data_IF_578660352600
#
_entry.id   IF_578660352600
#
_cell.length_a   1.000
_cell.length_b   1.000
_cell.length_c   1.000
_cell.angle_alpha   90.00
_cell.angle_beta   90.00
_cell.angle_gamma   90.00
#
_symmetry.space_group_name_H-M   'P 1'
#
loop_
_entity.id
_entity.type
_entity.pdbx_description
1 polymer ?
#
# COMPACT_ATOMS: atom_id res chain seq x y z
N UNK A 1 8.66 4.35 -1.12
CA UNK A 1 7.50 4.18 0.02
C UNK A 1 7.88 4.04 0.99
N UNK A 2 6.96 4.84 2.06
CA UNK A 2 7.02 5.55 3.37
C UNK A 2 7.93 4.90 4.31
N UNK A 3 8.41 3.70 4.61
CA UNK A 3 9.05 2.96 5.35
C UNK A 3 10.90 3.42 4.96
N UNK A 4 10.79 2.83 3.41
CA UNK A 4 12.30 3.38 2.96
C UNK A 4 12.36 4.75 3.00
N UNK A 5 11.60 5.15 3.03
CA UNK A 5 12.14 7.27 2.81
C UNK A 5 12.29 7.36 4.48
N UNK A 6 11.29 6.87 5.40
CA UNK A 6 11.91 6.84 7.08
C UNK A 6 12.87 6.55 7.04
N UNK A 7 13.54 5.52 6.73
CA UNK A 7 15.03 4.83 7.35
C UNK A 7 16.38 6.05 6.45
N UNK A 8 15.96 6.33 5.14
CA UNK A 8 16.91 7.33 4.42
C UNK A 8 16.79 8.53 5.29
N UNK A 9 15.90 9.49 6.09
CA UNK A 9 16.19 10.51 6.87
C UNK A 9 16.61 10.34 7.79
N UNK A 10 16.68 9.51 8.77
CA UNK A 10 17.15 8.68 9.92
C UNK A 10 18.63 8.84 9.22
N UNK A 11 18.87 8.00 8.73
CA UNK A 11 20.43 7.72 7.85
C UNK A 11 20.98 8.48 7.43
N UNK A 12 20.19 10.18 7.07
CA UNK A 12 20.86 11.78 6.63
C UNK A 12 21.33 11.11 5.59
N UNK A 13 20.64 10.38 4.25
CA UNK A 13 21.09 10.06 3.28
C UNK A 13 19.82 11.08 1.81
N UNK A 14 19.13 12.17 2.38
CA UNK A 14 18.21 12.81 1.52
C UNK A 14 18.78 14.15 1.94
N UNK A 15 17.90 15.02 1.04
CA UNK A 15 18.14 16.51 1.01
C UNK A 15 16.87 16.99 1.67
N UNK A 16 16.93 18.11 2.11
CA UNK A 16 15.52 18.70 2.68
C UNK A 16 15.01 19.58 1.31
N UNK A 17 13.63 19.47 0.52
CA UNK A 17 12.56 20.20 -0.51
C UNK A 17 12.58 21.22 -0.11
N UNK A 18 13.15 22.27 -1.36
CA UNK A 18 12.76 24.09 -0.95
C UNK A 18 11.80 23.80 -1.65
N UNK A 19 10.49 24.01 -1.01
CA UNK A 19 9.16 24.51 -1.19
C UNK A 19 9.19 25.52 -1.78
N UNK A 20 9.26 26.12 -1.08
CA UNK A 20 8.87 27.95 -1.58
C UNK A 20 9.69 28.25 -2.96
N UNK A 21 10.66 27.20 -3.55
CA UNK A 21 10.62 27.49 -5.27
C UNK A 21 9.65 26.86 -6.03
N UNK A 22 8.74 26.21 -5.42
CA UNK A 22 8.21 25.15 -5.87
C UNK A 22 6.50 25.90 -6.26
N UNK A 23 6.03 26.04 -7.96
CA UNK A 23 5.03 26.81 -7.98
C UNK A 23 3.48 25.99 -7.54
N UNK A 24 3.47 24.41 -8.01
CA UNK A 24 2.71 24.24 -7.90
C UNK A 24 2.81 22.87 -6.64
N UNK A 25 3.64 23.24 -5.51
CA UNK A 25 3.37 22.42 -5.11
C UNK A 25 1.93 22.27 -3.67
N UNK A 26 1.30 23.73 -3.60
CA UNK A 26 0.13 23.69 -3.53
C UNK A 26 -1.14 22.80 -4.10
N UNK A 27 -1.10 21.92 -4.82
CA UNK A 27 -1.55 20.81 -5.38
C UNK A 27 -1.77 19.83 -4.84
N UNK A 28 -1.17 19.78 -3.82
CA UNK A 28 -0.82 19.05 -2.60
C UNK A 28 -1.71 18.97 -1.68
N UNK A 29 -2.90 18.31 -1.30
CA UNK A 29 -3.64 18.38 -0.48
C UNK A 29 -3.19 18.12 1.14
N UNK A 30 -3.85 18.77 2.08
CA UNK A 30 -3.19 18.38 3.57
C UNK A 30 -3.55 17.53 4.28
N UNK A 31 -4.19 16.89 3.78
CA UNK A 31 -4.94 15.34 4.38
C UNK A 31 -3.15 14.40 4.16
N UNK A 32 -2.97 14.49 2.70
CA UNK A 32 -1.84 13.66 2.71
C UNK A 32 -0.31 13.97 3.03
N UNK A 33 0.09 15.46 3.87
CA UNK A 33 0.98 15.97 3.91
C UNK A 33 0.58 15.41 5.60
N UNK A 34 -0.41 15.38 6.30
CA UNK A 34 -0.43 15.01 7.85
C UNK A 34 -0.89 13.08 7.53
N UNK A 35 -0.54 12.45 6.52
CA UNK A 35 -0.46 11.03 6.54
C UNK A 35 1.61 11.49 6.53
N UNK A 36 1.83 11.79 5.47
CA UNK A 36 3.25 12.09 5.21
C UNK A 36 4.29 12.18 6.81
N UNK A 37 3.77 12.73 7.64
CA UNK A 37 3.78 13.10 8.78
C UNK A 37 4.33 12.20 10.03
N UNK A 38 3.74 10.48 9.37
CA UNK A 38 4.17 9.39 10.11
C UNK A 38 5.76 9.03 9.86
N UNK A 39 6.22 9.28 8.34
CA UNK A 39 7.76 8.91 8.02
C UNK A 39 8.40 10.29 7.62
N UNK A 40 8.10 11.83 7.04
CA UNK A 40 8.97 12.86 7.63
C UNK A 40 8.07 13.47 8.31
N UNK A 41 8.64 13.41 9.68
CA UNK A 41 7.40 14.04 11.18
C UNK A 41 7.68 15.51 11.00
N UNK A 42 9.09 16.53 10.17
CA UNK A 42 8.84 17.70 9.95
C UNK A 42 8.49 18.02 8.37
N UNK A 43 7.98 17.11 7.90
CA UNK A 43 7.49 17.48 6.36
C UNK A 43 8.31 18.24 5.29
N UNK A 44 10.09 17.97 5.55
CA UNK A 44 11.21 18.28 4.76
C UNK A 44 11.73 17.79 4.02
N UNK A 45 11.34 16.74 3.84
CA UNK A 45 12.59 16.10 2.64
C UNK A 45 11.54 15.26 1.65
N UNK A 46 9.93 15.20 1.66
CA UNK A 46 9.21 14.60 0.65
C UNK A 46 8.06 15.25 0.09
N UNK A 47 7.74 14.97 -0.60
CA UNK A 47 6.85 15.19 -1.84
C UNK A 47 5.95 14.19 -2.57
N UNK A 48 5.11 14.14 -1.74
CA UNK A 48 3.49 13.01 -2.08
C UNK A 48 3.62 12.94 -3.33
N UNK A 49 3.08 11.50 -4.13
CA UNK A 49 3.34 11.15 -5.10
C UNK A 49 2.07 10.25 -5.27
N UNK A 50 2.00 9.27 -5.19
CA UNK A 50 1.05 7.98 -4.92
C UNK A 50 0.58 7.81 -3.40
N UNK A 51 -0.96 7.33 -3.02
CA UNK A 51 -1.12 6.39 -2.16
C UNK A 51 -1.99 4.86 -2.56
N UNK A 52 -1.98 4.73 -1.61
CA UNK A 52 -3.16 3.32 -1.48
C UNK A 52 -2.96 2.98 -0.72
N UNK A 53 -4.04 1.44 -0.72
CA UNK A 53 -4.20 0.47 1.04
C UNK A 53 -3.41 -0.60 -0.07
N UNK A 54 -3.64 -1.50 1.12
CA UNK A 54 -3.47 -3.62 0.76
C UNK A 54 -5.18 -4.09 1.12
N UNK A 55 -5.34 -4.33 0.71
CA UNK A 55 -6.85 -5.53 0.98
C UNK A 55 -6.98 -6.71 -0.04
N UNK A 56 -8.00 -6.91 -0.37
CA UNK A 56 -8.32 -8.15 -0.43
C UNK A 56 -9.09 -8.00 -2.21
N UNK A 57 -8.52 -8.69 -2.92
CA UNK A 57 -9.30 -8.23 -4.46
C UNK A 57 -9.85 -10.02 -4.37
N UNK A 58 -10.87 -9.98 -4.68
CA UNK A 58 -11.69 -11.21 -4.94
C UNK A 58 -12.58 -11.27 -6.17
N UNK A 59 -12.90 -12.44 -6.89
CA UNK A 59 -13.59 -12.44 -7.88
C UNK A 59 -15.24 -13.13 -7.34
N UNK A 60 -15.66 -12.36 -7.89
CA UNK A 60 -17.69 -12.54 -7.49
C UNK A 60 -18.17 -13.71 -8.24
N UNK A 61 -17.90 -14.29 -9.06
CA UNK A 61 -18.56 -15.30 -9.69
C UNK A 61 -17.45 -16.76 -9.15
N UNK A 62 -16.25 -16.26 -8.19
CA UNK A 62 -15.92 -17.58 -7.79
C UNK A 62 -16.29 -17.81 -5.88
N UNK A 63 -16.57 -16.70 -5.77
CA UNK A 63 -16.88 -16.27 -4.20
C UNK A 63 -18.36 -16.41 -3.90
N UNK A 64 -18.98 -16.60 -3.12
CA UNK A 64 -20.29 -16.72 -2.54
C UNK A 64 -20.22 -15.58 -1.27
N UNK A 65 -20.07 -14.77 -0.57
CA UNK A 65 -19.63 -13.53 -0.14
C UNK A 65 -18.65 -12.59 -0.14
N UNK A 66 -18.95 -11.73 0.16
CA UNK A 66 -17.60 -10.15 0.49
C UNK A 66 -16.61 -10.84 0.99
N UNK A 67 -15.68 -11.04 0.99
CA UNK A 67 -14.53 -11.15 1.83
C UNK A 67 -14.26 -9.64 2.83
N UNK A 68 -15.06 -9.26 3.61
CA UNK A 68 -15.09 -7.95 4.21
C UNK A 68 -14.01 -7.94 5.97
N UNK A 69 -13.61 -9.24 6.05
CA UNK A 69 -12.66 -9.45 7.24
C UNK A 69 -11.42 -10.62 6.46
N UNK A 70 -10.05 -10.09 7.02
CA UNK A 70 -8.99 -10.71 6.68
C UNK A 70 -9.23 -12.48 7.53
N UNK A 71 -10.11 -12.80 8.05
CA UNK A 71 -10.50 -14.46 7.97
C UNK A 71 -11.15 -14.43 7.00
N UNK A 72 -11.35 -14.14 6.14
CA UNK A 72 -11.28 -14.85 4.53
C UNK A 72 -10.24 -15.53 4.40
N UNK A 73 -8.99 -15.36 4.37
CA UNK A 73 -7.45 -15.37 4.15
C UNK A 73 -7.51 -16.78 4.62
N UNK A 74 -8.12 -17.64 5.76
CA UNK A 74 -8.40 -18.72 5.97
C UNK A 74 -9.69 -19.65 6.09
N UNK A 75 -10.17 -19.22 5.05
CA UNK A 75 -11.48 -19.75 4.33
C UNK A 75 -11.10 -21.53 3.78
N UNK A 76 -11.66 -22.75 4.77
CA UNK A 76 -10.61 -24.14 4.12
C UNK A 76 -11.87 -23.89 2.69
N UNK A 77 -12.99 -23.65 2.46
CA UNK A 77 -13.56 -23.51 1.24
C UNK A 77 -12.77 -22.67 -0.18
N UNK A 78 -11.76 -21.88 0.00
CA UNK A 78 -10.97 -21.46 -0.79
C UNK A 78 -10.12 -22.02 -0.74
N UNK A 79 -9.30 -23.35 -0.57
CA UNK A 79 -8.28 -23.66 -0.48
C UNK A 79 -7.50 -24.00 -2.00
N UNK A 80 -6.11 -23.23 -2.06
CA UNK A 80 -5.93 -23.39 -3.47
C UNK A 80 -6.45 -22.33 -4.35
N UNK A 81 -6.92 -21.58 -3.82
CA UNK A 81 -7.42 -20.24 -4.90
C UNK A 81 -7.33 -19.02 -3.64
N UNK A 82 -6.39 -19.06 -3.01
CA UNK A 82 -5.87 -17.73 -2.30
C UNK A 82 -4.56 -17.64 -2.75
N UNK A 83 -4.18 -16.26 -3.08
CA UNK A 83 -3.12 -15.85 -3.46
C UNK A 83 -2.33 -14.88 -2.27
N UNK A 84 -1.13 -14.67 -1.91
CA UNK A 84 -0.64 -14.20 -0.77
C UNK A 84 0.44 -13.23 -1.57
N UNK A 85 0.71 -12.28 -0.73
CA UNK A 85 1.67 -11.03 -1.34
C UNK A 85 3.17 -12.11 -1.07
N UNK A 86 4.17 -11.96 -1.93
CA UNK A 86 5.16 -12.36 -1.79
C UNK A 86 6.13 -10.80 -1.15
N UNK A 87 5.74 -10.17 -0.27
CA UNK A 87 6.10 -9.24 0.54
C UNK A 87 6.67 -9.69 2.13
N UNK A 88 7.96 -9.34 2.77
CA UNK A 88 7.34 -9.59 4.39
C UNK A 88 6.45 -8.99 4.89
N UNK A 89 6.68 -7.60 4.89
CA UNK A 89 6.08 -6.79 5.88
C UNK A 89 4.56 -7.21 5.06
N UNK A 90 4.02 -6.80 4.26
CA UNK A 90 2.42 -7.08 3.81
C UNK A 90 1.97 -8.17 3.89
N UNK A 91 2.74 -9.88 3.48
CA UNK A 91 2.53 -11.12 3.99
C UNK A 91 1.69 -10.80 5.62
N UNK A 92 2.83 -10.15 6.51
CA UNK A 92 2.49 -10.21 8.13
C UNK A 92 1.03 -9.59 8.61
N UNK A 93 0.29 -8.65 7.99
CA UNK A 93 -0.78 -7.51 8.16
C UNK A 93 -1.74 -8.27 8.39
N UNK A 94 -2.53 -9.34 7.50
CA UNK A 94 -3.51 -9.81 8.05
C UNK A 94 -3.83 -10.45 9.44
N UNK A 95 -2.40 -11.51 9.67
CA UNK A 95 -1.93 -12.03 10.82
C UNK A 95 -2.28 -11.07 12.13
N UNK A 96 -1.31 -10.04 11.66
CA UNK A 96 -1.06 -9.11 12.88
C UNK A 96 -2.57 -8.77 12.86
N UNK A 97 -3.04 -8.23 12.68
CA UNK A 97 -4.09 -6.94 12.38
C UNK A 97 -5.34 -8.18 13.29
N UNK A 98 -5.77 -9.37 12.93
CA UNK A 98 -6.11 -10.75 13.72
C UNK A 98 -6.01 -11.04 15.13
N UNK A 99 -4.21 -10.76 15.44
CA UNK A 99 -4.12 -10.83 16.64
C UNK A 99 -4.19 -9.82 17.50
N UNK A 100 -5.05 -8.47 16.69
CA UNK A 100 -5.09 -6.88 17.26
C UNK A 100 -3.71 -6.28 17.72
N UNK A 101 -2.85 -6.80 17.16
CA UNK A 101 -1.35 -5.97 16.79
C UNK A 101 -1.42 -4.93 15.71
N UNK A 102 -0.64 -4.42 16.09
CA UNK A 102 0.20 -2.58 15.17
C UNK A 102 0.89 -3.76 14.02
N UNK A 103 0.82 -3.39 12.60
CA UNK A 103 1.66 -3.41 11.82
C UNK A 103 2.96 -3.12 11.77
N UNK A 104 3.11 -2.29 12.71
CA UNK A 104 4.32 -1.53 13.29
C UNK A 104 5.24 -2.66 14.41
N UNK A 105 4.34 -3.36 15.27
CA UNK A 105 5.07 -4.52 16.49
C UNK A 105 6.47 -4.78 15.74
N UNK A 106 6.96 -4.46 16.86
CA UNK A 106 8.61 -4.97 17.21
C UNK A 106 9.18 -5.87 17.79
N UNK A 107 7.38 -6.55 18.97
CA UNK A 107 7.81 -7.93 19.88
C UNK A 107 7.24 -9.01 19.05
N UNK A 108 8.57 -9.49 19.80
CA UNK A 108 9.00 -11.02 19.01
C UNK A 108 8.00 -11.85 19.12
N UNK A 109 7.11 -12.21 20.52
CA UNK A 109 6.00 -12.71 20.70
C UNK A 109 4.62 -12.40 19.69
N UNK A 110 4.60 -11.24 19.39
CA UNK A 110 3.38 -10.93 18.67
C UNK A 110 3.71 -11.40 17.47
N UNK A 111 5.04 -11.36 16.66
CA UNK A 111 5.64 -11.74 15.49
C UNK A 111 5.49 -13.15 15.54
N UNK A 112 6.47 -13.94 16.55
CA UNK A 112 5.86 -15.24 16.44
C UNK A 112 4.37 -15.74 16.33
N UNK A 113 3.18 -15.22 17.20
CA UNK A 113 1.68 -15.87 17.05
C UNK A 113 1.30 -15.58 15.77
N UNK A 114 1.39 -14.14 15.10
CA UNK A 114 1.52 -14.03 13.77
C UNK A 114 1.92 -14.89 12.57
N UNK A 115 3.38 -15.39 12.89
CA UNK A 115 3.58 -16.27 12.36
C UNK A 115 3.02 -17.91 12.20
N UNK A 116 2.69 -18.12 13.42
CA UNK A 116 1.73 -19.39 13.34
C UNK A 116 0.66 -19.56 13.02
N UNK A 117 -0.07 -17.91 13.14
CA UNK A 117 -1.50 -17.98 12.17
C UNK A 117 -1.05 -18.05 10.40
N UNK A 118 0.29 -17.61 10.39
CA UNK A 118 0.33 -17.64 8.58
C UNK A 118 0.76 -19.31 8.65
N UNK A 119 1.26 -19.68 9.22
CA UNK A 119 2.32 -21.34 8.88
C UNK A 119 0.63 -22.04 8.97
N UNK A 120 -0.58 -21.45 9.75
CA UNK A 120 -1.98 -22.81 9.95
C UNK A 120 -2.76 -22.09 8.51
N UNK A 121 -2.31 -20.92 8.06
CA UNK A 121 -3.00 -20.56 6.77
C UNK A 121 -2.42 -21.42 5.56
N UNK A 122 -1.04 -21.79 5.09
CA UNK A 122 0.04 -21.87 4.49
C UNK A 122 -0.45 -23.35 3.45
N UNK A 123 -0.92 -24.37 4.50
CA UNK A 123 -1.84 -25.15 3.33
C UNK A 123 -3.16 -24.65 2.62
N UNK A 124 -3.66 -23.65 2.68
CA UNK A 124 -4.92 -22.69 1.75
C UNK A 124 -4.23 -21.74 0.90
N UNK A 125 -3.11 -21.24 0.70
CA UNK A 125 -2.40 -20.81 -0.09
C UNK A 125 -1.98 -21.20 -1.41
N UNK A 126 -2.42 -21.13 -2.27
CA UNK A 126 -1.67 -21.36 -4.00
C UNK A 126 -0.65 -20.76 -4.57
N UNK A 127 -0.01 -19.42 -3.91
CA UNK A 127 0.69 -18.89 -4.30
C UNK A 127 1.26 -17.62 -3.36
N UNK A 128 2.62 -17.13 -3.52
CA UNK A 128 2.84 -16.17 -2.64
C UNK A 128 4.27 -15.48 -4.12
N UNK A 129 3.09 -13.89 -4.25
CA UNK A 129 3.22 -13.43 -5.64
C UNK A 129 3.38 -12.02 -5.30
N UNK A 130 4.01 -11.04 -6.11
CA UNK A 130 3.95 -9.47 -6.20
C UNK A 130 2.91 -9.05 -7.70
N UNK A 131 3.45 -8.52 -8.28
CA UNK A 131 2.67 -7.93 -9.30
C UNK A 131 2.19 -8.86 -10.17
N UNK A 132 2.65 -10.09 -10.48
CA UNK A 132 1.98 -11.28 -10.88
C UNK A 132 0.61 -12.01 -10.43
N UNK A 133 0.38 -11.21 -9.51
CA UNK A 133 -1.32 -11.50 -8.41
C UNK A 133 -2.03 -10.96 -9.18
N UNK A 134 -2.14 -9.57 -9.84
CA UNK A 134 -2.84 -8.94 -10.46
C UNK A 134 -3.38 -9.55 -12.04
N UNK A 135 -2.27 -10.30 -12.70
CA UNK A 135 -2.41 -11.00 -14.27
C UNK A 135 -3.52 -12.42 -13.82
N UNK A 136 -2.88 -12.90 -12.61
CA UNK A 136 -3.74 -14.16 -12.02
C UNK A 136 -5.08 -13.94 -11.75
N UNK A 137 -5.37 -12.81 -11.25
CA UNK A 137 -6.85 -12.73 -10.99
C UNK A 137 -7.19 -11.81 -12.01
N UNK A 138 -6.77 -11.25 -12.27
CA UNK A 138 -7.84 -11.00 -14.56
C UNK A 138 -8.15 -11.97 -15.13
N UNK A 139 -6.91 -13.34 -15.08
CA UNK A 139 -7.62 -14.55 -15.78
C UNK A 139 -8.12 -15.80 -14.71
N UNK A 140 -8.59 -15.43 -13.68
CA UNK A 140 -9.61 -15.88 -13.10
C UNK A 140 -8.92 -17.65 -12.16
N UNK A 141 -7.62 -17.15 -11.83
CA UNK A 141 -6.76 -18.22 -11.61
C UNK A 141 -6.98 -18.71 -9.93
N UNK A 142 -7.54 -17.43 -9.30
CA UNK A 142 -7.89 -17.92 -7.68
C UNK A 142 -9.17 -17.01 -7.70
N UNK A 143 -10.12 -16.81 -6.18
CA UNK A 143 -10.98 -16.83 -5.74
C UNK A 143 -10.88 -15.01 -5.23
N UNK A 144 -9.49 -15.46 -4.80
CA UNK A 144 -9.13 -13.81 -3.72
C UNK A 144 -7.36 -13.87 -3.69
N UNK A 145 -6.80 -12.45 -4.01
CA UNK A 145 -5.58 -12.11 -3.49
C UNK A 145 -5.62 -10.92 -2.39
N UNK A 146 -4.36 -11.12 -1.57
CA UNK A 146 -3.63 -10.17 -0.99
C UNK A 146 -3.16 -9.49 -1.50
N UNK A 147 -3.34 -7.73 -1.95
CA UNK A 147 -2.83 -7.13 -3.40
C UNK A 147 -3.00 -5.63 -2.91
N UNK A 148 -2.34 -5.12 -3.54
CA UNK A 148 -2.11 -3.45 -3.80
C UNK A 148 -3.64 -3.11 -3.98
N UNK A 149 -4.03 -1.85 -3.50
CA UNK A 149 -5.38 -0.91 -4.55
C UNK A 149 -5.43 -0.95 -5.83
N UNK A 150 -4.16 -0.22 -6.24
CA UNK A 150 -3.70 0.07 -7.48
C UNK A 150 -3.53 -1.02 -8.65
N UNK A 151 -3.00 -2.24 -8.07
CA UNK A 151 -3.07 -3.70 -9.16
C UNK A 151 -4.56 -3.57 -9.20
N UNK A 152 -5.39 -3.83 -8.04
CA UNK A 152 -6.78 -4.18 -7.89
C UNK A 152 -7.40 -3.28 -8.95
N UNK A 153 -7.47 -2.38 -8.80
CA UNK A 153 -8.16 -1.54 -10.02
C UNK A 153 -7.12 -2.01 -11.05
N UNK A 154 -6.36 -1.85 -11.34
CA UNK A 154 -5.71 -2.20 -13.27
C UNK A 154 -6.70 -3.57 -13.36
N UNK A 155 -6.48 -4.48 -12.39
CA UNK A 155 -7.04 -6.41 -12.56
C UNK A 155 -8.34 -5.95 -13.36
N UNK A 156 -9.50 -5.30 -12.36
CA UNK A 156 -11.03 -5.10 -12.59
C UNK A 156 -11.32 -4.19 -14.44
N UNK A 157 -10.19 -3.89 -14.54
CA UNK A 157 -10.17 -3.27 -15.89
C UNK A 157 -10.08 -4.19 -17.29
N UNK A 158 -9.76 -5.43 -16.96
CA UNK A 158 -9.70 -6.59 -17.77
C UNK A 158 -10.51 -7.36 -17.28
N UNK A 159 -10.91 -7.69 -16.02
CA UNK A 159 -12.05 -8.66 -16.01
C UNK A 159 -13.01 -7.70 -14.55
N UNK A 160 -14.60 -7.65 -14.97
CA UNK A 160 -15.70 -7.02 -14.87
C UNK A 160 -16.09 -7.76 -13.60
N UNK A 161 -15.87 -9.02 -13.43
CA UNK A 161 -16.12 -9.84 -12.09
C UNK A 161 -15.29 -9.35 -10.59
N UNK A 162 -14.23 -8.65 -11.16
CA UNK A 162 -13.40 -8.49 -10.26
C UNK A 162 -13.92 -7.37 -8.83
N UNK A 163 -14.07 -7.16 -7.50
CA UNK A 163 -14.05 -6.45 -6.47
C UNK A 163 -13.04 -6.30 -5.75
N UNK A 164 -12.69 -5.20 -4.82
CA UNK A 164 -11.49 -4.80 -4.16
C UNK A 164 -12.36 -4.20 -2.60
N UNK A 165 -11.79 -4.85 -1.27
CA UNK A 165 -12.16 -4.51 -0.14
C UNK A 165 -11.09 -4.30 0.60
N UNK A 166 -11.05 -3.51 1.35
CA UNK A 166 -9.89 -2.71 2.73
C UNK A 166 -11.42 -3.87 3.68
N UNK A 167 -10.34 -4.89 4.56
CA UNK A 167 -10.79 -5.61 5.53
C UNK A 167 -11.39 -4.49 6.78
N UNK A 168 -12.40 -4.80 7.14
CA UNK A 168 -13.26 -4.01 8.27
C UNK A 168 -12.33 -4.14 10.08
N UNK A 169 -11.22 -4.92 9.91
CA UNK A 169 -10.46 -4.74 11.26
C UNK A 169 -9.30 -3.80 10.61
N UNK A 170 -9.17 -2.94 9.61
CA UNK A 170 -8.23 -2.16 9.35
C UNK A 170 -6.98 -3.24 8.21
N UNK A 171 -6.33 -2.32 7.80
CA UNK A 171 -4.95 -2.68 6.64
C UNK A 171 -3.68 -1.63 6.96
N UNK A 172 -2.98 -1.75 5.54
CA UNK A 172 -1.92 -1.00 5.90
C UNK A 172 -2.35 0.52 4.34
N UNK A 173 -1.91 1.95 4.93
CA UNK A 173 -1.95 2.21 3.82
C UNK A 173 -0.66 3.21 3.70
N UNK A 174 -0.25 3.28 2.64
CA UNK A 174 0.78 3.17 2.06
C UNK A 174 1.08 4.45 1.03
N UNK A 175 2.15 5.08 1.31
CA UNK A 175 2.65 6.53 0.85
C UNK A 175 3.49 6.25 -0.02
N UNK A 176 3.69 6.52 -1.46
CA UNK A 176 4.67 6.80 -1.73
C UNK A 176 5.30 8.02 -2.19
N UNK A 177 6.38 8.42 -2.02
CA UNK A 177 6.70 10.16 -2.14
C UNK A 177 8.07 10.18 -3.11
N UNK A 178 8.24 11.12 -3.17
CA UNK A 178 9.24 11.86 -4.21
C UNK A 178 10.74 12.05 -3.00
N UNK A 179 11.84 12.02 -3.17
CA UNK A 179 12.95 12.63 -1.91
C UNK A 179 13.99 12.86 -3.34
N UNK A 180 14.90 14.24 -2.42
CA UNK A 180 16.09 14.26 -3.18
C UNK A 180 17.50 13.29 -2.53
N UNK A 181 18.38 12.89 -3.40
CA UNK A 181 19.32 11.70 -2.23
C UNK A 181 20.12 13.07 -2.13
N UNK A 182 20.88 12.60 -1.46
CA UNK A 182 22.08 13.72 -1.06
C UNK A 182 23.87 13.51 -1.94
N UNK A 183 24.13 14.22 -2.34
CA UNK A 183 25.14 14.14 -3.07
C UNK A 183 24.91 14.27 -4.53
N UNK A 184 23.12 14.35 -4.74
CA UNK A 184 23.16 14.91 -6.11
C UNK A 184 23.61 15.89 -6.65
N UNK A 185 24.04 15.85 -8.05
CA UNK A 185 24.72 17.09 -8.95
C UNK A 185 23.93 18.05 -9.01
N UNK A 186 22.72 18.07 -9.22
CA UNK A 186 22.11 18.78 -9.83
C UNK A 186 20.37 18.75 -9.02
N UNK A 187 20.99 19.78 -7.77
CA UNK A 187 19.09 19.63 -6.43
C UNK A 187 18.62 20.68 -7.48
N UNK A 188 18.83 21.94 -7.78
CA UNK A 188 17.75 22.48 -8.67
C UNK A 188 17.05 21.97 -9.49
N UNK A 189 17.47 20.92 -10.54
CA UNK A 189 16.88 20.41 -11.45
C UNK A 189 16.03 19.15 -10.59
N UNK A 190 16.23 18.76 -9.71
CA UNK A 190 15.86 17.49 -9.05
C UNK A 190 14.32 18.58 -8.83
N UNK A 191 14.59 19.44 -7.54
CA UNK A 191 13.22 20.60 -7.31
C UNK A 191 12.53 20.91 -8.18
N UNK A 192 13.06 21.43 -9.20
CA UNK A 192 12.13 21.73 -10.65
C UNK A 192 11.62 20.60 -10.75
N UNK A 193 11.85 19.41 -11.14
CA UNK A 193 11.28 17.96 -11.67
C UNK A 193 9.91 18.00 -10.81
N UNK A 194 10.41 17.94 -9.38
CA UNK A 194 9.21 17.80 -8.54
C UNK A 194 8.27 18.37 -8.43
N UNK A 195 8.50 19.91 -9.01
CA UNK A 195 7.44 20.72 -8.66
C UNK A 195 7.00 20.27 -10.48
N UNK A 196 7.86 20.08 -11.36
CA UNK A 196 6.92 19.16 -12.65
C UNK A 196 5.46 18.53 -12.61
N UNK A 197 5.91 17.63 -11.52
CA UNK A 197 4.97 16.38 -11.23
C UNK A 197 4.16 16.79 -10.48
N UNK A 198 4.03 18.02 -9.75
CA UNK A 198 3.15 18.70 -8.96
C UNK A 198 1.64 19.19 -10.23
N UNK A 199 2.49 19.93 -11.51
CA UNK A 199 1.69 20.25 -12.02
C UNK A 199 0.48 19.24 -12.46
N UNK A 200 -1.20 20.05 -12.61
CA UNK A 200 -2.83 19.32 -12.66
C UNK A 200 -2.19 18.27 -14.11
N UNK A 201 -1.98 18.85 -15.21
CA UNK A 201 -1.72 18.12 -16.34
C UNK A 201 -0.87 16.94 -16.30
N UNK A 202 -0.05 17.01 -15.56
CA UNK A 202 1.09 15.99 -15.70
C UNK A 202 0.62 15.04 -14.68
N UNK A 203 0.57 15.28 -13.38
CA UNK A 203 -0.56 14.79 -12.23
C UNK A 203 -1.82 13.65 -12.80
N UNK A 204 -2.38 14.77 -13.55
CA UNK A 204 -3.78 13.68 -14.51
C UNK A 204 -3.38 12.35 -15.12
N UNK A 205 -1.90 12.86 -16.36
CA UNK A 205 -1.63 11.87 -16.74
C UNK A 205 -1.14 10.69 -16.35
N UNK A 206 -0.23 11.41 -15.04
CA UNK A 206 -0.11 10.21 -14.28
C UNK A 206 -0.93 9.34 -13.95
N UNK A 207 -1.70 9.81 -12.96
CA UNK A 207 -3.12 9.18 -12.84
C UNK A 207 -3.48 8.10 -13.40
N UNK A 208 -3.99 8.97 -14.73
CA UNK A 208 -4.86 8.00 -15.71
C UNK A 208 -4.10 6.71 -15.86
N UNK A 209 -2.34 6.77 -16.06
CA UNK A 209 -1.61 5.67 -16.25
C UNK A 209 -1.36 4.91 -15.60
N UNK A 210 -1.62 5.25 -14.20
CA UNK A 210 -0.73 4.31 -12.75
C UNK A 210 -2.05 3.73 -12.66
N UNK A 211 -2.74 4.07 -12.66
CA UNK A 211 -4.06 3.81 -11.55
C UNK A 211 -4.15 3.69 -10.06
N UNK A 212 -2.99 4.54 -9.23
CA UNK A 212 -3.39 4.99 -7.80
C UNK A 212 -3.70 5.87 -7.27
N UNK A 213 -4.27 6.20 -5.93
CA UNK A 213 -4.70 7.47 -5.76
C UNK A 213 -3.90 8.14 -5.35
N UNK A 214 -4.52 9.57 -6.10
CA UNK A 214 -3.53 10.81 -6.35
C UNK A 214 -3.59 11.57 -4.88
N UNK A 215 -2.56 12.07 -4.42
CA UNK A 215 -2.44 13.18 -3.66
C UNK A 215 -3.03 14.82 -3.87
N UNK A 216 -3.09 14.76 -5.55
CA UNK A 216 -3.32 15.97 -5.93
C UNK A 216 -4.37 16.30 -6.42
N UNK A 217 -4.88 17.55 -5.69
CA UNK A 217 -6.34 18.06 -5.47
C UNK A 217 -6.72 18.92 -6.74
N UNK A 218 -6.06 19.08 -7.09
CA UNK A 218 -6.37 19.58 -8.60
C UNK A 218 -6.62 18.81 -9.72
N UNK A 219 -6.28 17.97 -9.28
CA UNK A 219 -7.19 16.42 -9.93
C UNK A 219 -7.48 15.70 -9.74
N UNK A 220 -7.99 15.60 -8.21
CA UNK A 220 -9.17 15.19 -7.97
C UNK A 220 -10.39 16.12 -8.46
N UNK A 221 -10.50 17.41 -8.05
CA UNK A 221 -11.21 18.37 -8.56
C UNK A 221 -12.05 18.34 -9.98
N UNK A 222 -11.12 17.47 -10.94
CA UNK A 222 -11.64 17.09 -12.55
C UNK A 222 -12.24 16.05 -12.52
N UNK A 223 -12.27 14.85 -11.14
CA UNK A 223 -13.20 13.83 -11.24
C UNK A 223 -14.52 14.00 -10.60
N UNK A 224 -15.10 13.47 -11.28
CA UNK A 224 -17.04 13.50 -11.27
C UNK A 224 -16.94 12.32 -9.73
N UNK A 225 -18.13 13.10 -8.87
CA UNK A 225 -18.46 12.13 -7.62
C UNK A 225 -18.73 10.88 -8.02
N UNK A 226 -19.93 10.85 -9.48
CA UNK A 226 -20.19 9.50 -9.67
C UNK A 226 -19.26 8.76 -9.75
N UNK A 227 -18.20 8.90 -10.63
CA UNK A 227 -16.55 8.18 -10.73
C UNK A 227 -15.43 7.95 -9.28
N UNK A 228 -15.78 8.56 -8.55
CA UNK A 228 -15.47 8.09 -7.19
C UNK A 228 -16.21 7.17 -6.59
N UNK A 229 -17.43 7.52 -6.61
CA UNK A 229 -18.56 6.66 -5.72
C UNK A 229 -18.12 5.33 -5.90
N UNK A 230 -18.02 4.98 -4.59
CA UNK A 230 -18.08 3.19 -4.62
C UNK A 230 -16.90 2.42 -4.78
N UNK A 231 -15.73 3.50 -5.31
CA UNK A 231 -14.49 3.11 -5.91
C UNK A 231 -13.58 2.82 -4.47
N UNK A 232 -13.88 1.78 -3.52
CA UNK A 232 -12.76 2.08 -2.49
C UNK A 232 -10.77 1.92 -3.09
N UNK A 233 -10.60 0.87 -3.99
CA UNK A 233 -9.54 1.07 -4.45
C UNK A 233 -8.97 2.34 -4.72
N UNK A 234 -8.96 2.84 -5.44
CA UNK A 234 -8.91 4.35 -5.68
C UNK A 234 -9.60 5.38 -5.16
N UNK A 235 -10.79 5.55 -4.33
CA UNK A 235 -10.85 6.38 -3.42
C UNK A 235 -12.09 6.44 -2.24
N UNK A 236 -10.99 5.57 -1.23
CA UNK A 236 -11.15 4.97 -0.48
C UNK A 236 -11.85 5.78 0.83
N UNK A 237 -12.87 5.57 1.33
CA UNK A 237 -13.75 6.29 2.31
C UNK A 237 -13.01 6.91 3.24
N UNK A 238 -13.60 7.68 3.68
CA UNK A 238 -12.39 8.45 5.46
C UNK A 238 -12.14 7.30 6.51
N UNK A 239 -13.32 6.64 6.44
CA UNK A 239 -13.45 5.20 7.78
C UNK A 239 -12.99 4.18 7.40
N UNK A 240 -12.26 4.13 5.97
CA UNK A 240 -11.50 3.26 5.33
C UNK A 240 -10.16 3.34 6.27
N UNK A 241 -9.49 5.18 5.94
CA UNK A 241 -8.55 5.34 6.40
C UNK A 241 -8.14 5.71 7.39
N UNK A 242 -9.19 6.16 8.26
CA UNK A 242 -9.14 6.04 9.46
C UNK A 242 -8.60 4.73 10.85
N UNK A 243 -8.72 3.65 9.84
CA UNK A 243 -8.58 2.21 10.39
C UNK A 243 -7.43 1.79 10.19
N UNK A 244 -6.84 2.52 9.07
CA UNK A 244 -5.60 1.84 8.40
C UNK A 244 -4.40 2.39 9.17
N UNK A 245 -3.39 1.64 9.51
CA UNK A 245 -1.85 1.97 9.76
C UNK A 245 -0.94 2.55 8.67
N UNK A 246 0.10 3.21 8.66
CA UNK A 246 1.26 3.32 7.48
C UNK A 246 2.52 2.94 8.29
N UNK A 247 3.40 2.13 7.40
CA UNK A 247 4.42 1.46 7.43
C UNK A 247 5.41 2.22 8.39
N UNK A 248 6.22 2.16 9.35
CA UNK A 248 6.88 2.66 9.58
C UNK A 248 8.78 1.87 9.54
N UNK A 249 9.66 2.43 9.17
CA UNK A 249 11.12 2.07 9.66
C UNK A 249 11.08 1.38 10.97
N UNK A 250 11.64 0.05 11.16
CA UNK A 250 11.20 -0.73 12.85
C UNK A 250 12.60 -0.78 13.34
N UNK A 251 13.37 -0.19 12.68
CA UNK A 251 15.38 -0.47 12.73
C UNK A 251 15.48 -1.86 12.24
N UNK A 252 17.09 -1.59 12.46
CA UNK A 252 17.83 -3.56 11.57
C UNK A 252 17.28 -4.48 12.55
N UNK A 253 17.18 -4.22 13.45
CA UNK A 253 17.10 -5.19 14.44
C UNK A 253 15.39 -6.11 14.72
N UNK A 254 14.65 -5.22 13.90
CA UNK A 254 13.63 -5.96 13.43
C UNK A 254 12.82 -6.18 12.38
N UNK A 255 13.68 -5.47 11.33
CA UNK A 255 13.99 -6.27 9.99
C UNK A 255 14.61 -7.17 9.95
N UNK A 256 15.58 -7.55 10.98
CA UNK A 256 16.45 -8.79 10.72
C UNK A 256 15.15 -9.81 11.11
N UNK A 257 14.47 -9.39 12.24
CA UNK A 257 13.04 -10.86 13.09
C UNK A 257 12.47 -11.01 11.90
N UNK A 258 11.59 -9.91 11.19
CA UNK A 258 10.87 -10.34 10.26
C UNK A 258 11.40 -11.04 9.25
N UNK A 259 12.45 -10.64 8.53
CA UNK A 259 13.07 -11.38 7.81
C UNK A 259 13.61 -12.78 7.81
N UNK A 260 13.72 -13.46 9.55
CA UNK A 260 14.03 -14.54 9.97
C UNK A 260 12.60 -15.34 9.95
N UNK A 261 11.59 -15.02 10.30
CA UNK A 261 10.40 -15.51 10.48
C UNK A 261 9.75 -15.92 8.98
N UNK A 262 10.16 -14.66 7.83
CA UNK A 262 9.39 -14.89 6.58
C UNK A 262 10.17 -16.30 5.94
N UNK A 263 11.56 -16.81 6.56
CA UNK A 263 12.04 -17.55 6.00
C UNK A 263 11.76 -18.86 6.66
N UNK A 264 11.48 -18.82 7.75
CA UNK A 264 10.78 -19.57 8.70
C UNK A 264 9.34 -20.16 7.93
N UNK A 265 8.30 -19.16 7.45
CA UNK A 265 6.83 -19.63 6.91
C UNK A 265 7.22 -20.12 5.68
N UNK A 266 8.09 -19.77 4.65
CA UNK A 266 8.44 -20.06 3.27
C UNK A 266 9.31 -21.73 3.46
N UNK A 267 9.25 -22.36 4.46
CA UNK A 267 10.44 -23.15 4.35
C UNK A 267 9.43 -24.25 5.63
N UNK A 268 8.40 -23.91 6.02
CA UNK A 268 7.50 -24.75 6.56
C UNK A 268 6.50 -25.75 5.57
#
# INVERSE_FOLDING_TARGET
>A
SDYMINKMIISDEVEPVDYDSMEYIGNIGDKYWEMSKSFDKDLKYTVPYFWGTVGILYNTEMMDYVPDSWNALWDEKYKNNIIMQNSVRDSFIPALILNNNSINTTDEGELRAALKKLQDQKELVQSYLVDEIRDDMANDQAAMGLIYSGEASLAREYNENLEYVVPKEGSDIWVDSWAIPKGGKNYEGAVKFLDFLCRDDVAMTNFEYVYYSTPNEAVLSQIDEEDKAGDNAIFPDDDIIERCEIFNYLGVEAEELYNRLWKELKVY
#
